data_IF_962780131425
#
_entry.id   IF_962780131425
#
_cell.length_a   1.000
_cell.length_b   1.000
_cell.length_c   1.000
_cell.angle_alpha   90.00
_cell.angle_beta   90.00
_cell.angle_gamma   90.00
#
_symmetry.space_group_name_H-M   'P 1'
#
loop_
_entity.id
_entity.type
_entity.pdbx_description
1 polymer ?
#
# COMPACT_ATOMS: atom_id res chain seq x y z
N UNK A 1 4.25 -8.81 0.71
CA UNK A 1 5.23 -8.76 -0.60
C UNK A 1 5.02 -9.91 -1.45
N UNK A 2 5.37 -11.16 -0.78
CA UNK A 2 5.52 -12.37 -1.36
C UNK A 2 4.73 -12.57 -2.24
N UNK A 3 3.31 -12.50 -2.17
CA UNK A 3 2.29 -12.82 -3.11
C UNK A 3 2.47 -12.11 -4.53
N UNK A 4 2.53 -10.80 -4.45
CA UNK A 4 2.76 -10.04 -5.49
C UNK A 4 3.71 -10.76 -6.66
N UNK A 5 5.57 -10.69 -5.69
CA UNK A 5 6.23 -11.42 -6.82
C UNK A 5 6.19 -12.98 -7.26
N UNK A 6 5.38 -13.74 -6.33
CA UNK A 6 4.86 -15.15 -7.40
C UNK A 6 4.05 -14.72 -8.48
N UNK A 7 3.34 -13.57 -8.44
CA UNK A 7 2.21 -13.01 -9.42
C UNK A 7 2.52 -12.75 -10.87
N UNK A 8 4.04 -11.62 -10.16
CA UNK A 8 4.80 -10.80 -11.42
C UNK A 8 5.61 -12.17 -11.85
N UNK A 9 6.20 -12.93 -11.09
CA UNK A 9 7.50 -13.76 -11.83
C UNK A 9 6.24 -14.85 -12.32
N UNK A 10 5.07 -15.34 -12.39
CA UNK A 10 4.63 -15.86 -13.42
C UNK A 10 4.28 -15.12 -14.47
N UNK A 11 3.76 -14.31 -14.48
CA UNK A 11 3.36 -12.80 -15.42
C UNK A 11 4.37 -12.82 -16.40
N UNK A 12 6.05 -12.71 -15.90
CA UNK A 12 7.12 -12.53 -16.43
C UNK A 12 7.06 -13.64 -17.34
N UNK A 13 7.26 -15.08 -16.80
CA UNK A 13 7.38 -16.11 -17.53
C UNK A 13 6.05 -16.11 -18.10
N UNK A 14 5.32 -15.83 -18.75
CA UNK A 14 4.18 -15.87 -19.76
C UNK A 14 3.19 -17.04 -19.20
N UNK A 15 3.12 -17.64 -17.90
CA UNK A 15 2.36 -18.28 -17.43
C UNK A 15 0.47 -17.67 -17.05
N UNK A 16 0.65 -16.56 -17.12
CA UNK A 16 -0.18 -15.71 -17.10
C UNK A 16 -0.37 -14.42 -18.00
N UNK A 17 -1.25 -13.90 -18.76
CA UNK A 17 -1.86 -12.98 -18.82
C UNK A 17 -1.77 -11.55 -17.60
N UNK A 18 -1.83 -9.91 -18.26
CA UNK A 18 -1.40 -9.40 -17.40
C UNK A 18 -2.92 -8.87 -16.44
N UNK A 19 -3.99 -9.35 -17.25
CA UNK A 19 -5.68 -9.24 -16.51
C UNK A 19 -5.70 -10.45 -15.56
N UNK A 20 -5.00 -11.51 -15.91
CA UNK A 20 -4.96 -12.97 -14.68
C UNK A 20 -4.36 -12.47 -13.83
N UNK A 21 -3.49 -12.31 -13.71
CA UNK A 21 -2.28 -11.76 -12.73
C UNK A 21 -3.35 -10.97 -11.66
N UNK A 22 -3.86 -9.67 -12.44
CA UNK A 22 -4.42 -8.58 -11.80
C UNK A 22 -5.44 -9.39 -11.16
N UNK A 23 -6.08 -10.32 -11.53
CA UNK A 23 -7.31 -10.68 -10.92
C UNK A 23 -7.01 -11.76 -9.69
N UNK A 24 -5.71 -12.30 -9.74
CA UNK A 24 -5.18 -12.93 -8.85
C UNK A 24 -4.59 -12.54 -7.66
N UNK A 25 -4.57 -11.08 -7.65
CA UNK A 25 -4.48 -10.09 -7.02
C UNK A 25 -5.30 -9.02 -6.33
N UNK A 26 -6.56 -9.69 -6.51
CA UNK A 26 -8.11 -9.18 -6.47
C UNK A 26 -7.90 -7.62 -7.04
N UNK A 27 -7.24 -7.71 -7.88
CA UNK A 27 -7.61 -6.20 -8.65
C UNK A 27 -7.43 -5.83 -10.18
N UNK A 28 -7.69 -4.71 -10.50
CA UNK A 28 -7.70 -4.64 -12.12
C UNK A 28 -6.29 -4.83 -12.85
N UNK A 29 -6.48 -5.16 -13.65
CA UNK A 29 -5.37 -4.98 -14.84
C UNK A 29 -4.75 -4.11 -15.14
N UNK A 30 -5.33 -2.88 -14.96
CA UNK A 30 -4.40 -1.45 -14.63
C UNK A 30 -3.82 -1.39 -13.48
N UNK A 31 -4.22 -1.49 -12.23
CA UNK A 31 -4.07 -1.19 -11.22
C UNK A 31 -2.61 -2.58 -11.05
N UNK A 32 -2.72 -3.75 -11.60
CA UNK A 32 -1.56 -4.37 -11.60
C UNK A 32 0.17 -3.92 -12.56
N UNK A 33 -0.69 -3.24 -13.48
CA UNK A 33 0.81 -2.97 -14.58
C UNK A 33 1.14 -1.21 -13.90
N UNK A 34 0.54 -0.91 -13.08
CA UNK A 34 0.82 0.46 -12.16
C UNK A 34 1.56 0.12 -11.00
N UNK A 35 1.26 -1.58 -10.48
CA UNK A 35 2.08 -1.71 -9.05
C UNK A 35 3.21 -2.23 -9.64
N UNK A 36 3.12 -2.82 -11.31
CA UNK A 36 4.94 -3.58 -11.66
C UNK A 36 5.70 -2.44 -12.24
N UNK A 37 5.11 -0.97 -12.49
CA UNK A 37 6.16 -0.06 -12.90
C UNK A 37 6.75 0.40 -11.62
N UNK A 38 6.01 0.72 -10.55
CA UNK A 38 6.25 1.18 -9.13
C UNK A 38 7.43 0.13 -8.66
N UNK A 39 7.42 -1.13 -9.21
CA UNK A 39 8.23 -2.41 -8.43
C UNK A 39 9.36 -1.74 -8.91
N UNK A 40 9.36 -2.08 -10.31
CA UNK A 40 10.34 -1.34 -11.36
C UNK A 40 11.39 -0.67 -10.89
N UNK A 41 10.11 0.47 -10.56
CA UNK A 41 11.27 1.77 -10.31
C UNK A 41 11.99 1.39 -8.90
N UNK A 42 11.23 1.47 -7.65
CA UNK A 42 11.42 1.55 -6.30
C UNK A 42 11.33 -0.13 -5.24
N UNK A 43 11.46 -1.24 -6.56
CA UNK A 43 11.80 -2.60 -5.76
C UNK A 43 10.25 -2.53 -4.63
N UNK A 44 10.11 -3.44 -3.34
CA UNK A 44 9.19 -3.66 -2.88
C UNK A 44 8.58 -2.12 -1.82
N UNK A 45 9.37 -0.83 -1.81
CA UNK A 45 9.12 0.21 -1.45
C UNK A 45 8.16 0.97 -2.53
N UNK A 46 8.32 0.84 -3.27
CA UNK A 46 7.09 1.35 -4.32
C UNK A 46 6.13 0.59 -4.29
N UNK A 47 5.98 -0.02 -3.80
CA UNK A 47 4.34 -1.19 -3.17
C UNK A 47 4.08 -0.75 -1.97
N UNK A 48 4.67 -0.28 -1.06
CA UNK A 48 4.45 0.45 0.10
C UNK A 48 2.86 1.32 -0.31
N UNK A 49 1.99 1.72 0.78
CA UNK A 49 1.27 2.78 0.91
C UNK A 49 1.97 4.43 1.29
N UNK A 50 1.92 4.86 0.65
CA UNK A 50 2.33 6.46 0.54
C UNK A 50 2.60 6.97 1.50
N UNK A 51 1.44 6.64 2.00
CA UNK A 51 0.66 7.69 3.53
C UNK A 51 1.52 7.43 4.93
N UNK A 52 2.36 5.66 4.52
CA UNK A 52 2.94 4.94 6.05
C UNK A 52 3.91 5.96 6.29
N UNK A 53 3.47 6.08 7.54
CA UNK A 53 4.98 7.55 8.00
C UNK A 53 4.38 8.84 8.31
N UNK A 54 3.53 8.93 7.08
CA UNK A 54 3.00 10.32 7.28
C UNK A 54 2.10 10.68 8.50
N UNK A 55 2.10 11.65 8.60
CA UNK A 55 1.18 12.30 9.41
C UNK A 55 -0.17 13.07 9.01
N UNK A 56 -0.79 12.69 9.08
CA UNK A 56 -2.37 12.72 8.00
C UNK A 56 -2.36 14.68 8.45
N UNK A 57 -2.70 15.46 7.26
CA UNK A 57 -3.25 16.53 6.90
C UNK A 57 -4.91 17.19 8.32
N UNK A 58 -5.14 15.79 8.37
CA UNK A 58 -6.13 16.15 8.98
C UNK A 58 -5.77 16.07 10.47
N UNK A 59 -5.19 15.38 10.85
CA UNK A 59 -4.64 15.08 12.48
C UNK A 59 -4.86 16.45 13.39
N UNK A 60 -5.46 16.10 14.20
CA UNK A 60 -5.68 16.83 15.78
C UNK A 60 -4.36 17.53 15.46
N UNK A 61 -4.14 18.70 16.76
CA UNK A 61 -2.70 19.22 17.11
C UNK A 61 -2.62 18.04 18.68
N UNK A 62 -1.45 17.91 18.72
CA UNK A 62 -0.69 17.14 19.56
C UNK A 62 -0.80 17.62 21.12
N UNK A 63 -1.34 19.15 21.15
CA UNK A 63 -1.80 20.01 22.55
C UNK A 63 -2.97 19.12 22.93
N UNK A 64 -3.97 19.56 22.06
CA UNK A 64 -5.43 18.74 21.94
C UNK A 64 -5.81 17.85 21.94
N UNK A 65 -5.15 16.98 21.78
CA UNK A 65 -5.34 15.33 22.30
C UNK A 65 -4.38 15.44 23.59
N UNK A 66 -3.70 15.90 24.19
CA UNK A 66 -2.92 15.73 25.47
C UNK A 66 -4.26 16.31 26.32
N UNK A 67 -4.61 17.45 26.41
CA UNK A 67 -5.62 17.98 26.95
C UNK A 67 -7.06 17.14 26.99
N UNK A 68 -7.25 16.82 25.91
CA UNK A 68 -8.13 15.76 26.19
C UNK A 68 -8.29 14.64 26.72
N UNK A 69 -6.93 13.65 26.74
CA UNK A 69 -6.42 12.73 27.33
C UNK A 69 -6.38 13.02 28.97
N UNK A 70 -6.30 14.14 29.38
CA UNK A 70 -6.02 14.59 30.79
C UNK A 70 -7.61 14.32 31.35
N UNK A 71 -8.26 15.03 30.54
CA UNK A 71 -9.97 15.45 30.72
C UNK A 71 -10.65 13.87 30.87
N UNK A 72 -9.93 12.65 30.75
CA UNK A 72 -10.70 11.49 30.83
C UNK A 72 -9.45 10.61 31.86
N UNK A 73 -8.72 11.33 32.54
CA UNK A 73 -7.65 10.76 33.41
C UNK A 73 -7.92 11.27 34.50
N UNK A 74 -8.63 12.58 34.63
CA UNK A 74 -9.19 13.30 36.19
C UNK A 74 -10.76 12.96 35.89
N UNK A 75 -11.13 12.06 35.98
CA UNK A 75 -12.41 11.76 35.95
C UNK A 75 -12.59 10.45 36.59
#
# INVERSE_FOLDING_TARGET
MQKFRDVLSRWNGGDLSMMEAGELLGMSERQFRRYRDRYEEAGEAGLLDRRLGKISTRRVPAEAIEEMLELYRHR
#
